data_IF_835549013948
#
_entry.id   IF_835549013948
#
_cell.length_a   1.000
_cell.length_b   1.000
_cell.length_c   1.000
_cell.angle_alpha   90.00
_cell.angle_beta   90.00
_cell.angle_gamma   90.00
#
_symmetry.space_group_name_H-M   'P 1'
#
loop_
_entity.id
_entity.type
_entity.pdbx_description
1 polymer ?
#
# COMPACT_ATOMS: atom_id res chain seq x y z
N UNK A 1 -26.20 20.79 8.60
CA UNK A 1 -24.92 20.25 9.16
C UNK A 1 -24.15 21.61 9.25
N UNK A 2 -24.29 21.81 10.24
CA UNK A 2 -23.10 23.24 10.73
C UNK A 2 -21.43 22.54 10.76
N UNK A 3 -21.15 21.54 10.29
CA UNK A 3 -20.00 21.18 10.83
C UNK A 3 -18.83 22.36 11.43
N UNK A 4 -18.16 21.98 12.64
CA UNK A 4 -17.29 23.06 13.42
C UNK A 4 -16.11 22.68 12.23
N UNK A 5 -15.68 23.81 12.21
CA UNK A 5 -14.44 23.94 11.55
C UNK A 5 -12.93 24.58 12.98
N UNK A 6 -11.72 24.36 12.91
CA UNK A 6 -11.16 25.04 13.79
C UNK A 6 -10.36 26.18 13.24
N UNK A 7 -11.03 27.14 14.43
CA UNK A 7 -10.53 29.09 13.58
C UNK A 7 -9.08 28.34 13.13
N UNK A 8 -7.99 27.69 13.95
CA UNK A 8 -6.49 27.72 13.78
C UNK A 8 -6.49 26.75 12.58
N UNK A 9 -6.79 26.08 12.48
CA UNK A 9 -7.31 24.73 11.06
C UNK A 9 -7.08 25.71 9.67
N UNK A 10 -8.81 26.65 9.89
CA UNK A 10 -9.49 27.17 8.97
C UNK A 10 -8.26 28.54 8.43
N UNK A 11 -7.40 29.10 9.36
CA UNK A 11 -6.37 30.31 9.01
C UNK A 11 -5.03 29.85 7.91
N UNK A 12 -4.72 28.25 9.18
CA UNK A 12 -3.50 28.31 8.70
C UNK A 12 -4.10 27.14 7.11
N UNK A 13 -4.64 26.43 6.81
CA UNK A 13 -4.81 26.22 5.54
C UNK A 13 -5.49 27.21 4.39
N UNK A 14 -6.48 28.30 4.76
CA UNK A 14 -6.59 29.36 3.84
C UNK A 14 -5.51 30.19 3.19
N UNK A 15 -4.50 30.53 4.63
CA UNK A 15 -3.37 31.23 4.18
C UNK A 15 -2.38 30.69 3.44
N UNK A 16 -2.28 29.33 3.53
CA UNK A 16 -1.40 28.76 2.65
C UNK A 16 -1.76 28.32 1.35
N UNK A 17 -3.09 28.32 0.90
CA UNK A 17 -3.94 28.28 -0.21
C UNK A 17 -3.82 29.28 -0.82
N UNK A 18 -4.32 30.74 -0.29
CA UNK A 18 -4.22 31.98 -0.80
C UNK A 18 -2.28 32.36 -0.99
N UNK A 19 -1.64 32.38 -0.14
CA UNK A 19 0.28 32.44 -0.59
C UNK A 19 0.28 31.89 -1.43
N UNK A 20 0.03 30.78 -2.19
CA UNK A 20 0.36 30.36 -3.55
C UNK A 20 0.26 30.78 -5.02
N UNK A 21 -1.29 31.64 -4.64
CA UNK A 21 -1.82 32.38 -5.50
C UNK A 21 -1.29 33.79 -5.30
N UNK A 22 -1.01 34.26 -4.67
CA UNK A 22 -0.55 35.57 -4.73
C UNK A 22 1.50 35.80 -4.86
N UNK A 23 1.42 36.69 -5.96
CA UNK A 23 2.90 37.02 -5.60
C UNK A 23 3.29 38.06 -4.56
N UNK A 24 3.64 37.69 -3.60
CA UNK A 24 4.27 37.96 -2.32
C UNK A 24 5.64 38.74 -2.61
N UNK A 25 6.17 40.31 -2.73
CA UNK A 25 7.27 40.19 -2.98
C UNK A 25 8.29 39.64 -1.62
N UNK A 26 9.54 39.68 -2.32
CA UNK A 26 10.70 39.12 -0.82
C UNK A 26 10.54 37.76 -0.60
N UNK A 27 9.55 36.95 -0.59
CA UNK A 27 8.99 35.99 0.64
C UNK A 27 9.09 34.76 -0.73
N UNK A 28 10.00 33.99 -0.12
CA UNK A 28 9.91 32.33 -0.72
C UNK A 28 8.84 31.69 0.32
N UNK A 29 7.57 31.45 -0.92
CA UNK A 29 6.28 30.86 -0.32
C UNK A 29 6.31 29.40 -0.41
N UNK A 30 6.48 28.91 0.40
CA UNK A 30 6.42 26.90 0.36
C UNK A 30 5.11 26.51 -0.41
N UNK A 31 5.25 25.94 -1.56
CA UNK A 31 4.53 25.27 -2.20
C UNK A 31 3.60 24.08 -1.55
N UNK A 32 4.03 23.61 -0.98
CA UNK A 32 3.51 21.92 -0.09
C UNK A 32 3.16 22.40 1.19
N UNK A 33 2.22 22.00 1.76
CA UNK A 33 1.89 22.37 3.93
C UNK A 33 1.86 20.61 3.87
N UNK A 34 2.45 20.45 4.63
CA UNK A 34 2.31 19.22 5.38
C UNK A 34 1.74 18.86 6.56
N UNK A 35 0.41 18.58 6.85
CA UNK A 35 -0.32 18.64 8.19
C UNK A 35 -0.48 17.20 9.01
N UNK A 36 0.65 16.94 9.85
CA UNK A 36 0.61 15.70 10.62
C UNK A 36 -0.17 15.56 11.98
N UNK A 37 -0.42 14.65 12.24
CA UNK A 37 -0.99 14.87 13.99
C UNK A 37 -1.22 13.13 14.32
N UNK A 38 -2.11 13.39 15.36
CA UNK A 38 -2.64 11.52 15.86
C UNK A 38 -3.68 11.00 14.94
N UNK A 39 -3.62 9.83 14.86
CA UNK A 39 -5.19 9.11 13.53
C UNK A 39 -6.33 9.10 14.68
N UNK A 40 -7.41 9.49 13.71
CA UNK A 40 -8.76 9.83 14.32
C UNK A 40 -9.27 11.72 14.74
N UNK A 41 -7.86 12.32 14.61
CA UNK A 41 -8.51 13.56 14.87
C UNK A 41 -8.68 14.23 13.68
N UNK A 42 -9.29 13.82 12.99
CA UNK A 42 -10.09 14.92 11.75
C UNK A 42 -9.86 15.50 10.41
N UNK A 43 -7.90 15.45 10.90
CA UNK A 43 -7.30 15.97 9.70
C UNK A 43 -7.51 16.21 8.50
N UNK A 44 -7.98 15.14 7.31
CA UNK A 44 -8.59 15.25 6.28
C UNK A 44 -9.78 15.56 6.25
N UNK A 45 -10.91 15.59 7.06
CA UNK A 45 -12.25 16.23 7.46
C UNK A 45 -11.81 18.00 7.62
N UNK A 46 -11.27 18.01 8.36
CA UNK A 46 -11.10 19.54 8.68
C UNK A 46 -10.53 20.33 7.13
N UNK A 47 -9.67 19.34 6.46
CA UNK A 47 -9.54 19.65 4.81
C UNK A 47 -10.52 19.97 4.24
N UNK A 48 -11.25 19.02 4.11
CA UNK A 48 -12.43 19.06 2.92
C UNK A 48 -13.45 20.54 3.40
N UNK A 49 -13.81 20.56 4.72
CA UNK A 49 -14.77 21.77 5.19
C UNK A 49 -13.77 22.67 4.97
N UNK A 50 -12.60 22.80 4.94
CA UNK A 50 -12.08 24.46 4.19
C UNK A 50 -12.59 24.84 3.29
N UNK A 51 -12.09 23.56 2.15
CA UNK A 51 -12.25 23.42 0.46
C UNK A 51 -13.53 24.07 0.28
N UNK A 52 -14.67 23.26 0.59
CA UNK A 52 -16.05 23.71 0.58
C UNK A 52 -16.13 24.64 1.29
N UNK A 53 -16.01 25.63 2.25
CA UNK A 53 -15.90 26.83 2.75
C UNK A 53 -15.06 27.67 1.75
N UNK A 54 -14.05 27.34 1.13
CA UNK A 54 -13.17 28.72 0.03
C UNK A 54 -13.66 28.21 -1.19
N UNK A 55 -14.74 27.28 -1.67
CA UNK A 55 -15.29 27.25 -3.25
C UNK A 55 -14.01 26.51 -3.92
N UNK A 56 -13.02 25.74 -3.20
CA UNK A 56 -11.88 25.71 -3.88
C UNK A 56 -11.96 23.99 -4.39
N UNK A 57 -11.14 23.67 -5.77
CA UNK A 57 -11.24 22.67 -6.32
C UNK A 57 -10.26 21.75 -6.01
N UNK A 58 -10.47 20.58 -6.02
CA UNK A 58 -9.68 19.98 -4.98
C UNK A 58 -9.18 18.15 -6.42
N UNK A 59 -7.87 18.21 -6.28
CA UNK A 59 -7.48 16.77 -7.07
C UNK A 59 -7.09 16.09 -6.10
N UNK A 60 -7.71 14.94 -5.67
CA UNK A 60 -7.04 13.79 -4.42
C UNK A 60 -5.88 12.44 -5.58
N UNK A 61 -5.41 12.27 -4.48
CA UNK A 61 -4.85 11.56 -4.49
C UNK A 61 -4.51 11.07 -3.31
N UNK A 62 -4.64 9.47 -3.45
CA UNK A 62 -4.85 8.07 -2.60
C UNK A 62 -3.46 8.35 -2.70
N UNK A 63 -2.81 7.24 -1.41
CA UNK A 63 -1.34 7.02 -0.56
C UNK A 63 -1.15 5.58 -1.57
N UNK A 64 -2.59 4.76 -1.86
CA UNK A 64 -2.29 3.39 -2.44
C UNK A 64 -2.23 3.91 -3.89
N UNK A 65 -2.50 4.90 -4.46
CA UNK A 65 -1.78 5.26 -5.60
C UNK A 65 -0.25 5.56 -6.09
N UNK A 66 0.63 5.44 -5.19
CA UNK A 66 1.71 6.21 -4.92
C UNK A 66 2.03 4.88 -4.93
N UNK A 67 1.54 3.71 -4.57
CA UNK A 67 2.55 2.16 -4.98
C UNK A 67 1.92 1.60 -6.16
N UNK A 68 2.86 1.30 -6.95
CA UNK A 68 2.98 0.48 -8.08
C UNK A 68 4.08 -1.01 -8.21
N UNK A 69 3.62 -1.73 -8.94
CA UNK A 69 4.78 -2.86 -9.07
C UNK A 69 5.79 -1.86 -10.53
N UNK A 70 5.48 -0.93 -11.15
CA UNK A 70 6.23 -0.67 -12.24
C UNK A 70 6.77 1.00 -11.74
N UNK A 71 7.96 0.98 -11.63
CA UNK A 71 8.69 1.65 -11.08
C UNK A 71 8.56 3.06 -12.34
N UNK A 72 8.15 4.30 -11.14
CA UNK A 72 8.22 5.86 -12.10
C UNK A 72 6.78 5.96 -12.33
N UNK A 73 6.14 4.99 -12.23
CA UNK A 73 4.46 5.21 -12.37
C UNK A 73 3.83 6.37 -11.60
N UNK A 74 4.10 6.01 -10.58
CA UNK A 74 3.79 7.07 -9.17
C UNK A 74 4.46 8.63 -9.36
N UNK A 75 5.43 8.58 -10.16
CA UNK A 75 6.49 10.05 -10.28
C UNK A 75 5.57 10.39 -11.50
N UNK A 76 4.67 9.46 -12.62
CA UNK A 76 4.32 9.97 -13.34
C UNK A 76 2.72 10.47 -13.05
N UNK A 77 1.93 9.78 -12.22
CA UNK A 77 0.65 10.45 -12.15
C UNK A 77 0.49 11.65 -10.97
N UNK A 78 2.02 11.63 -10.33
CA UNK A 78 1.54 13.15 -9.62
C UNK A 78 1.80 14.38 -10.53
N UNK A 79 2.76 14.35 -11.61
CA UNK A 79 2.84 15.00 -12.54
C UNK A 79 1.31 14.74 -13.64
N UNK A 80 0.96 14.23 -13.43
CA UNK A 80 -0.15 14.05 -14.26
C UNK A 80 -0.80 15.14 -13.01
N UNK A 81 -2.24 14.41 -12.06
CA UNK A 81 -2.94 14.94 -11.36
C UNK A 81 -2.72 16.86 -10.82
N UNK A 82 -1.27 17.41 -11.04
CA UNK A 82 -1.11 18.42 -10.66
C UNK A 82 -1.31 19.18 -11.85
N UNK A 83 -1.06 18.66 -13.03
CA UNK A 83 -1.47 19.46 -14.71
C UNK A 83 -3.10 19.39 -14.41
N UNK A 84 -3.80 18.14 -13.92
CA UNK A 84 -5.06 18.22 -14.13
C UNK A 84 -5.55 19.14 -12.93
N UNK A 85 -5.14 19.51 -11.81
CA UNK A 85 -5.09 20.69 -11.02
C UNK A 85 -5.04 22.34 -11.64
N UNK A 86 -4.14 22.19 -12.44
CA UNK A 86 -3.66 23.39 -12.96
C UNK A 86 -4.80 23.59 -13.95
N UNK A 87 -5.04 22.75 -15.37
CA UNK A 87 -6.00 23.24 -16.16
C UNK A 87 -7.58 23.34 -15.57
N UNK A 88 -7.85 22.29 -14.02
CA UNK A 88 -8.80 23.52 -13.61
C UNK A 88 -9.21 24.89 -13.30
N UNK A 89 -7.63 25.64 -12.88
CA UNK A 89 -7.63 26.26 -12.45
C UNK A 89 -7.84 27.33 -13.60
N UNK A 90 -7.43 27.07 -15.15
CA UNK A 90 -7.42 27.69 -16.25
C UNK A 90 -8.78 27.76 -16.70
N UNK A 91 -9.31 26.72 -16.62
CA UNK A 91 -11.08 26.55 -16.83
C UNK A 91 -12.01 27.00 -16.17
N UNK A 92 -11.95 27.09 -15.35
CA UNK A 92 -13.21 26.99 -14.05
C UNK A 92 -12.82 28.46 -13.42
N UNK A 93 -11.46 29.41 -13.74
CA UNK A 93 -11.34 30.38 -13.12
C UNK A 93 -11.26 30.38 -11.54
N UNK A 94 -11.09 28.93 -10.49
CA UNK A 94 -11.08 29.20 -9.20
C UNK A 94 -9.73 28.66 -9.21
N UNK A 95 -9.61 28.66 -7.63
CA UNK A 95 -7.85 28.31 -6.85
C UNK A 95 -8.46 26.71 -6.80
N UNK A 96 -7.62 25.75 -7.06
CA UNK A 96 -7.66 24.54 -7.11
C UNK A 96 -6.32 24.11 -6.20
N UNK A 97 -6.55 23.01 -5.61
CA UNK A 97 -5.71 22.01 -4.57
C UNK A 97 -4.90 20.80 -5.06
N UNK A 98 -3.76 20.54 -5.17
CA UNK A 98 -3.61 18.74 -5.11
C UNK A 98 -3.28 18.41 -3.65
N UNK A 99 -3.98 17.29 -3.47
CA UNK A 99 -4.45 16.96 -1.88
C UNK A 99 -4.01 15.76 -1.66
N UNK A 100 -2.65 15.30 -1.03
CA UNK A 100 -2.13 13.75 -1.28
C UNK A 100 -2.62 13.12 0.44
N UNK A 101 -3.47 12.37 0.65
CA UNK A 101 -4.10 11.66 1.31
C UNK A 101 -3.80 10.83 2.04
N UNK A 102 -3.32 10.38 3.24
CA UNK A 102 -2.62 9.59 4.30
C UNK A 102 -1.46 9.31 3.37
N UNK A 103 -0.45 10.04 3.07
CA UNK A 103 1.01 10.05 2.79
C UNK A 103 1.99 9.13 3.42
N UNK A 104 1.88 8.45 4.37
CA UNK A 104 2.48 7.66 5.57
C UNK A 104 2.16 6.20 5.08
N UNK A 105 1.26 6.22 4.44
CA UNK A 105 0.31 4.75 4.60
C UNK A 105 0.97 4.09 2.83
N UNK A 106 1.47 4.66 1.86
CA UNK A 106 2.32 4.29 0.61
C UNK A 106 3.55 4.86 0.93
N UNK A 107 4.12 5.57 1.97
CA UNK A 107 5.67 6.35 1.43
C UNK A 107 6.41 6.02 3.18
N UNK A 108 5.97 5.86 3.88
CA UNK A 108 6.37 5.44 5.60
C UNK A 108 6.91 4.39 4.83
N UNK A 109 7.31 3.94 6.26
CA UNK A 109 8.61 2.07 6.88
C UNK A 109 7.25 1.46 7.67
N UNK A 110 6.96 0.49 7.02
CA UNK A 110 5.95 -0.43 7.37
C UNK A 110 6.99 -0.88 8.51
N UNK A 111 7.97 -1.21 8.45
CA UNK A 111 9.07 -1.84 9.69
C UNK A 111 10.20 -1.19 9.95
N UNK A 112 11.30 -1.73 10.55
CA UNK A 112 12.60 -1.37 11.19
C UNK A 112 13.11 -2.13 10.06
N UNK A 113 12.73 -2.86 9.30
CA UNK A 113 13.36 -3.92 8.28
C UNK A 113 12.83 -3.74 7.38
N UNK A 114 12.20 -3.14 6.83
CA UNK A 114 11.70 -2.74 5.37
C UNK A 114 12.22 -1.22 4.78
N UNK A 115 13.88 -1.34 3.64
CA UNK A 115 14.25 -0.33 2.72
C UNK A 115 13.18 0.39 2.51
N UNK A 116 13.46 1.84 1.87
CA UNK A 116 13.02 2.45 1.44
C UNK A 116 12.32 1.84 -0.18
N UNK A 117 11.26 2.11 -0.86
CA UNK A 117 11.25 1.27 -1.87
C UNK A 117 11.78 2.80 -3.02
N UNK A 118 11.96 1.91 -3.99
CA UNK A 118 12.72 2.82 -5.29
C UNK A 118 11.54 3.98 -5.63
N UNK A 119 10.23 3.39 -5.44
CA UNK A 119 9.32 4.18 -5.85
C UNK A 119 8.75 5.61 -4.81
N UNK A 120 8.92 5.13 -3.18
CA UNK A 120 9.13 6.05 -1.75
C UNK A 120 10.48 7.34 -2.87
N UNK A 121 11.22 6.95 -2.82
CA UNK A 121 12.49 7.62 -3.46
C UNK A 121 11.89 8.84 -4.69
N UNK A 122 11.74 7.92 -5.57
CA UNK A 122 10.93 8.95 -6.86
C UNK A 122 9.56 9.52 -6.80
N UNK A 123 8.86 9.25 -5.74
CA UNK A 123 7.74 10.36 -5.32
C UNK A 123 8.68 11.52 -4.69
N UNK A 124 8.98 11.60 -3.60
CA UNK A 124 10.15 12.03 -2.90
C UNK A 124 10.53 13.27 -4.03
N UNK A 125 11.34 12.50 -4.82
CA UNK A 125 12.38 13.43 -5.64
C UNK A 125 11.53 14.39 -6.92
N UNK A 126 10.39 13.52 -7.06
CA UNK A 126 8.87 14.37 -7.85
C UNK A 126 8.26 15.80 -7.25
N UNK A 127 8.39 15.36 -6.02
CA UNK A 127 7.47 16.24 -5.18
C UNK A 127 8.93 17.47 -5.19
N UNK A 128 9.50 17.50 -4.59
CA UNK A 128 11.04 18.29 -5.22
C UNK A 128 10.79 18.91 -5.96
N UNK A 129 10.90 18.01 -7.16
CA UNK A 129 11.19 19.26 -8.59
C UNK A 129 9.53 20.16 -9.07
N UNK A 130 8.82 19.42 -8.38
CA UNK A 130 7.76 20.23 -8.89
C UNK A 130 7.93 21.42 -7.67
N UNK A 131 8.28 21.45 -6.47
CA UNK A 131 8.33 22.83 -5.41
C UNK A 131 9.17 23.95 -5.84
N UNK A 132 10.27 23.19 -6.44
CA UNK A 132 11.14 23.95 -7.07
C UNK A 132 10.78 24.99 -8.27
N UNK A 133 10.30 23.98 -8.84
CA UNK A 133 9.61 24.29 -10.61
C UNK A 133 8.04 24.51 -10.80
N UNK A 134 7.23 24.92 -9.78
CA UNK A 134 5.79 24.78 -9.78
C UNK A 134 5.16 25.59 -11.27
N UNK A 135 5.51 26.12 -11.86
CA UNK A 135 5.29 26.49 -13.30
C UNK A 135 5.69 25.56 -14.38
N UNK A 136 6.65 24.81 -14.49
CA UNK A 136 7.19 24.09 -15.66
C UNK A 136 7.11 22.26 -15.17
N UNK A 137 6.01 21.96 -14.72
CA UNK A 137 5.73 20.57 -14.36
C UNK A 137 5.11 19.70 -15.99
N UNK A 138 6.53 19.23 -16.44
CA UNK A 138 6.49 18.05 -17.34
C UNK A 138 5.83 16.89 -17.71
N UNK A 139 5.28 16.34 -18.06
CA UNK A 139 5.26 14.87 -17.92
C UNK A 139 6.15 13.79 -19.12
N UNK A 140 7.11 12.43 -18.87
CA UNK A 140 7.74 12.12 -18.91
C UNK A 140 7.66 11.95 -20.81
N UNK A 141 8.38 12.28 -21.33
CA UNK A 141 8.47 11.92 -22.81
C UNK A 141 7.48 13.23 -23.52
N UNK A 142 6.59 14.16 -22.89
CA UNK A 142 6.28 15.50 -23.50
C UNK A 142 7.08 16.64 -23.28
N UNK A 143 6.75 17.60 -23.81
CA UNK A 143 7.82 19.12 -23.80
C UNK A 143 7.10 20.60 -24.21
N UNK A 144 6.21 20.94 -23.30
CA UNK A 144 5.15 22.46 -23.89
C UNK A 144 5.97 22.94 -23.13
N UNK A 145 5.71 24.50 -24.20
CA UNK A 145 6.49 25.70 -23.65
C UNK A 145 5.26 26.51 -22.63
N UNK A 146 4.09 26.52 -22.79
CA UNK A 146 3.52 27.22 -21.93
C UNK A 146 3.60 26.79 -20.45
N UNK A 147 3.68 27.64 -19.59
CA UNK A 147 4.08 27.67 -17.60
C UNK A 147 2.91 27.29 -17.46
N UNK A 148 2.70 26.03 -16.77
CA UNK A 148 1.38 25.74 -15.61
C UNK A 148 1.22 26.61 -14.67
N UNK A 149 -0.10 26.66 -14.40
CA UNK A 149 0.19 27.65 -13.15
C UNK A 149 0.56 27.07 -11.85
N UNK A 150 0.66 27.84 -10.90
CA UNK A 150 1.00 27.37 -9.27
C UNK A 150 0.25 26.45 -8.87
N UNK A 151 0.02 25.26 -8.07
CA UNK A 151 -0.90 24.57 -7.50
C UNK A 151 -0.38 24.27 -5.92
N UNK A 152 -1.14 25.23 -4.94
CA UNK A 152 -0.30 24.56 -3.44
C UNK A 152 -1.26 23.39 -3.42
N UNK A 153 0.07 22.26 -2.95
CA UNK A 153 -0.18 20.80 -2.58
C UNK A 153 -0.20 20.72 -1.25
N UNK A 154 -1.15 19.57 -0.67
CA UNK A 154 -1.56 19.57 0.35
C UNK A 154 -1.04 17.95 1.36
N UNK A 155 -0.58 17.85 2.30
CA UNK A 155 -0.46 16.67 2.33
C UNK A 155 -1.15 15.95 3.85
N UNK A 156 -1.56 15.00 3.78
CA UNK A 156 -2.23 14.60 5.22
C UNK A 156 -1.00 13.14 5.81
N UNK A 157 -0.80 12.70 7.15
CA UNK A 157 -0.51 12.06 7.51
C UNK A 157 -0.45 11.96 9.03
N UNK A 158 0.57 11.07 9.60
CA UNK A 158 0.50 10.62 10.92
C UNK A 158 1.46 10.94 11.59
N UNK A 159 2.97 10.58 11.10
CA UNK A 159 4.08 11.07 11.50
C UNK A 159 5.23 11.69 10.12
N UNK A 160 5.48 12.53 10.14
CA UNK A 160 6.18 13.59 9.38
C UNK A 160 8.12 13.13 9.45
N UNK A 161 8.21 12.63 10.63
CA UNK A 161 9.67 12.02 11.34
C UNK A 161 10.16 11.49 10.13
N UNK A 162 9.82 10.66 9.54
CA UNK A 162 10.30 9.86 8.45
C UNK A 162 10.09 9.99 7.28
N UNK A 163 9.36 11.05 6.80
CA UNK A 163 9.45 11.96 5.64
C UNK A 163 10.79 12.71 5.25
N UNK A 164 11.18 12.45 3.89
CA UNK A 164 13.11 12.43 3.27
C UNK A 164 13.32 14.32 3.54
N UNK A 165 13.86 14.60 4.52
CA UNK A 165 14.50 15.70 4.54
C UNK A 165 14.66 16.90 4.18
N UNK A 166 15.34 16.58 3.16
CA UNK A 166 15.70 17.83 1.81
C UNK A 166 13.92 18.45 1.48
N UNK A 167 12.95 17.51 1.71
CA UNK A 167 11.24 18.73 1.51
C UNK A 167 11.19 19.86 2.21
N UNK A 168 12.13 19.30 3.43
CA UNK A 168 11.57 20.17 4.96
C UNK A 168 12.61 21.26 4.88
N UNK A 169 13.84 21.26 4.61
CA UNK A 169 14.74 22.07 4.76
C UNK A 169 15.13 23.17 4.28
N UNK A 170 14.84 23.05 2.49
CA UNK A 170 14.77 23.65 1.88
C UNK A 170 13.78 25.22 1.17
N UNK A 171 12.69 24.86 2.32
CA UNK A 171 11.76 26.14 2.16
C UNK A 171 10.72 25.70 1.07
N UNK A 172 10.34 23.57 0.74
CA UNK A 172 9.46 23.92 0.12
C UNK A 172 8.36 23.20 0.60
N UNK A 173 8.34 22.63 1.48
CA UNK A 173 7.36 22.18 2.67
C UNK A 173 7.23 22.99 3.90
N UNK A 174 6.29 23.67 4.54
CA UNK A 174 5.65 24.25 5.77
C UNK A 174 5.45 22.67 6.23
N UNK A 175 5.65 22.26 7.50
CA UNK A 175 4.55 21.50 8.49
C UNK A 175 3.76 22.12 9.49
N UNK A 176 2.54 21.62 9.51
CA UNK A 176 1.35 22.04 10.76
C UNK A 176 1.43 20.64 11.19
N UNK A 177 1.69 20.76 12.47
CA UNK A 177 1.06 19.82 13.90
C UNK A 177 -0.39 19.97 13.93
N UNK A 178 -1.17 19.15 13.75
CA UNK A 178 -2.89 19.06 14.14
C UNK A 178 -2.85 18.52 15.76
N UNK A 179 -3.56 19.22 16.41
CA UNK A 179 -3.84 18.50 17.77
C UNK A 179 -5.22 19.40 18.39
N UNK A 180 -6.18 18.63 18.06
CA UNK A 180 -7.09 19.57 18.15
C UNK A 180 -7.24 19.99 19.72
N UNK A 181 -7.37 21.29 20.83
CA UNK A 181 -7.48 22.03 21.82
C UNK A 181 -8.65 21.56 22.46
N UNK A 182 -8.77 21.19 23.90
CA UNK A 182 -10.27 21.49 24.03
C UNK A 182 -11.32 21.92 23.69
N UNK A 183 -11.23 23.54 23.43
CA UNK A 183 -12.34 23.75 22.56
C UNK A 183 -12.60 23.26 21.46
N UNK A 184 -11.58 23.20 20.70
CA UNK A 184 -11.84 22.42 19.18
C UNK A 184 -12.43 21.00 19.36
N UNK A 185 -11.73 20.55 20.34
CA UNK A 185 -12.62 19.15 20.85
C UNK A 185 -14.24 19.00 21.17
N UNK A 186 -14.89 20.27 21.97
CA UNK A 186 -16.07 20.36 22.01
C UNK A 186 -16.60 21.27 21.02
N UNK A 187 -15.84 22.07 20.43
CA UNK A 187 -16.94 22.48 18.52
C UNK A 187 -17.05 21.08 17.99
N UNK A 188 -16.27 20.28 17.77
CA UNK A 188 -15.95 19.46 16.49
C UNK A 188 -16.98 18.69 17.14
N UNK A 189 -17.02 17.82 18.08
CA UNK A 189 -18.12 16.82 18.79
C UNK A 189 -19.43 17.82 18.72
N UNK A 190 -19.50 18.76 19.29
CA UNK A 190 -20.77 19.58 19.36
C UNK A 190 -21.52 19.92 17.49
N UNK A 191 -20.50 19.63 16.20
CA UNK A 191 -21.04 19.61 15.72
C UNK A 191 -21.40 18.40 14.66
N UNK A 192 -20.33 17.18 15.47
CA UNK A 192 -21.12 15.64 15.39
C UNK A 192 -22.22 15.65 15.52
N UNK A 193 -22.90 15.69 16.72
CA UNK A 193 -24.40 15.71 17.66
C UNK A 193 -25.33 17.19 17.17
N UNK A 194 -25.16 17.89 16.48
CA UNK A 194 -25.85 19.39 16.07
C UNK A 194 -27.51 18.78 16.02
N UNK A 195 -27.65 17.61 15.20
CA UNK A 195 -29.29 17.16 14.82
C UNK A 195 -29.07 16.64 15.91
N UNK A 196 -28.74 16.06 16.23
CA UNK A 196 -28.91 14.74 17.91
C UNK A 196 -29.27 16.21 19.05
N UNK A 197 -29.10 17.30 19.07
CA UNK A 197 -29.88 18.16 19.72
C UNK A 197 -29.55 18.17 21.26
N UNK A 198 -28.40 17.87 21.35
CA UNK A 198 -27.87 17.38 22.85
C UNK A 198 -26.86 18.56 23.46
N UNK A 199 -27.24 18.95 24.41
CA UNK A 199 -26.81 20.81 25.39
C UNK A 199 -25.26 21.02 25.27
N UNK A 200 -24.54 21.48 24.72
CA UNK A 200 -23.31 22.24 24.88
C UNK A 200 -22.77 21.56 26.47
N UNK A 201 -23.05 21.78 27.98
CA UNK A 201 -23.27 21.24 29.11
C UNK A 201 -22.74 19.09 28.87
N UNK A 202 -23.81 18.74 27.95
CA UNK A 202 -23.79 17.31 28.28
C UNK A 202 -22.58 17.09 27.12
N UNK A 203 -22.14 17.65 25.90
CA UNK A 203 -21.26 18.00 25.64
C UNK A 203 -19.69 17.99 25.80
N UNK A 204 -19.41 18.96 27.19
CA UNK A 204 -18.28 19.42 27.37
C UNK A 204 -18.17 18.09 28.75
N UNK A 205 -19.10 17.63 29.04
CA UNK A 205 -19.26 16.26 30.40
C UNK A 205 -18.23 15.05 28.99
N UNK A 206 -19.36 15.17 28.32
CA UNK A 206 -19.07 13.64 27.13
C UNK A 206 -17.23 13.94 26.78
N UNK A 207 -17.11 14.90 26.29
CA UNK A 207 -15.79 14.88 25.88
C UNK A 207 -14.31 14.91 27.03
N UNK A 208 -14.86 15.85 28.09
CA UNK A 208 -14.10 15.12 29.72
C UNK A 208 -14.11 13.67 30.00
N UNK A 209 -15.37 13.21 29.66
CA UNK A 209 -15.20 11.61 30.35
C UNK A 209 -14.68 10.88 29.28
N UNK A 210 -14.17 10.83 28.03
CA UNK A 210 -13.43 10.65 27.01
C UNK A 210 -11.95 11.04 26.61
N UNK A 211 -11.53 12.21 27.11
CA UNK A 211 -10.49 12.87 27.16
C UNK A 211 -9.53 12.40 26.12
N UNK A 212 -8.62 11.20 26.78
CA UNK A 212 -7.67 10.48 25.87
C UNK A 212 -8.66 9.46 24.83
N UNK A 213 -9.74 10.03 24.00
CA UNK A 213 -10.25 9.29 23.01
C UNK A 213 -10.04 10.37 22.19
N UNK A 214 -9.87 10.48 20.46
CA UNK A 214 -9.48 10.66 19.18
C UNK A 214 -11.00 11.18 18.89
N UNK A 215 -11.17 12.32 17.88
CA UNK A 215 -12.40 12.64 17.33
C UNK A 215 -13.05 11.79 16.76
N UNK A 216 -13.05 10.39 16.38
CA UNK A 216 -13.34 9.42 15.33
C UNK A 216 -13.84 8.42 16.62
N UNK A 217 -13.75 8.62 17.78
CA UNK A 217 -14.38 7.79 18.80
C UNK A 217 -16.24 8.30 18.79
N UNK A 218 -15.95 9.78 18.79
CA UNK A 218 -17.54 10.28 19.21
C UNK A 218 -18.31 10.21 17.52
N UNK A 219 -17.91 10.23 16.25
CA UNK A 219 -18.61 10.30 15.60
C UNK A 219 -18.59 8.45 15.64
N UNK A 220 -17.94 7.13 15.75
CA UNK A 220 -18.57 5.92 15.93
C UNK A 220 -19.27 5.79 16.95
N UNK A 221 -19.18 6.21 18.73
CA UNK A 221 -20.02 6.60 19.55
C UNK A 221 -21.20 6.99 18.51
N UNK A 222 -22.12 8.16 17.74
CA UNK A 222 -22.63 7.96 17.57
C UNK A 222 -23.67 7.52 16.46
N UNK A 223 -22.70 6.59 15.29
CA UNK A 223 -23.03 5.66 14.63
C UNK A 223 -23.73 4.44 15.80
N UNK A 224 -22.73 4.12 16.62
CA UNK A 224 -23.48 2.87 17.47
C UNK A 224 -24.63 2.78 18.12
N UNK A 225 -25.20 3.87 18.38
CA UNK A 225 -26.73 4.36 18.66
C UNK A 225 -27.45 3.80 17.89
N UNK A 226 -27.12 3.94 16.12
CA UNK A 226 -27.99 3.56 15.26
C UNK A 226 -27.99 2.05 15.18
N UNK A 227 -26.59 1.44 15.46
CA UNK A 227 -27.01 -0.09 15.48
C UNK A 227 -28.20 -0.66 16.28
N UNK A 228 -28.45 -0.19 17.30
CA UNK A 228 -29.70 -0.46 18.25
C UNK A 228 -31.03 -0.59 17.44
N UNK A 229 -31.26 0.06 16.98
CA UNK A 229 -32.13 0.09 15.88
C UNK A 229 -32.15 -0.43 14.50
N UNK A 230 -31.21 -0.44 13.98
CA UNK A 230 -30.77 -1.72 13.08
C UNK A 230 -31.07 -2.97 13.43
N UNK A 231 -30.53 -3.30 14.89
CA UNK A 231 -30.63 -4.46 15.40
C UNK A 231 -32.26 -4.87 15.19
N UNK A 232 -32.71 -3.83 15.86
CA UNK A 232 -34.14 -3.90 15.90
C UNK A 232 -34.87 -4.48 14.34
N UNK A 233 -34.53 -3.45 13.44
CA UNK A 233 -35.15 -3.77 12.31
C UNK A 233 -34.81 -5.73 11.88
N UNK A 234 -33.57 -5.71 12.18
CA UNK A 234 -33.05 -6.94 11.68
C UNK A 234 -33.74 -8.03 12.62
N UNK A 235 -34.13 -7.88 13.56
CA UNK A 235 -35.37 -9.15 14.57
C UNK A 235 -36.55 -9.35 14.10
N UNK A 236 -36.98 -7.77 13.66
CA UNK A 236 -38.50 -7.42 13.32
C UNK A 236 -39.07 -8.00 11.72
N UNK A 237 -37.58 -8.06 10.95
CA UNK A 237 -38.14 -8.78 9.73
C UNK A 237 -37.46 -9.95 9.41
N UNK A 238 -36.53 -10.38 10.22
CA UNK A 238 -35.40 -11.83 10.53
C UNK A 238 -34.80 -12.18 9.80
N UNK A 239 -33.34 -12.00 10.12
CA UNK A 239 -31.84 -12.68 9.59
C UNK A 239 -32.32 -13.56 8.14
N UNK A 240 -33.22 -13.84 7.81
CA UNK A 240 -33.61 -14.81 6.21
C UNK A 240 -33.97 -13.44 5.49
N UNK A 241 -34.54 -12.91 5.58
CA UNK A 241 -35.44 -11.40 4.69
C UNK A 241 -34.71 -10.27 4.35
N UNK A 242 -34.01 -9.74 5.68
CA UNK A 242 -33.19 -8.58 5.58
C UNK A 242 -32.47 -8.44 4.41
N UNK A 243 -31.57 -9.10 3.52
CA UNK A 243 -31.02 -8.99 2.52
C UNK A 243 -32.48 -8.40 1.37
N UNK A 244 -33.04 -9.22 1.45
CA UNK A 244 -34.14 -9.15 0.32
C UNK A 244 -34.87 -7.51 0.56
N UNK A 245 -35.50 -7.36 1.84
CA UNK A 245 -35.96 -6.03 2.27
C UNK A 245 -35.21 -4.82 2.64
N UNK A 246 -33.70 -4.71 2.25
CA UNK A 246 -33.64 -3.70 2.16
C UNK A 246 -32.50 -3.75 0.97
N UNK A 247 -32.36 -4.31 -0.08
CA UNK A 247 -31.75 -4.15 -1.45
C UNK A 247 -32.42 -4.52 -1.81
N UNK A 248 -33.48 -4.91 -2.35
CA UNK A 248 -34.64 -5.40 -3.40
C UNK A 248 -35.60 -5.38 -2.60
N UNK A 249 -36.49 -4.51 -2.78
CA UNK A 249 -37.69 -4.44 -2.33
C UNK A 249 -38.85 -3.57 -2.86
N UNK A 250 -39.81 -3.01 -3.51
CA UNK A 250 -40.89 -2.51 -3.95
C UNK A 250 -41.81 -1.88 -2.46
N UNK A 251 -41.15 -2.16 -1.26
CA UNK A 251 -41.55 -1.24 0.20
C UNK A 251 -40.91 -0.06 0.19
N UNK A 252 -41.19 0.91 0.90
CA UNK A 252 -40.72 2.04 1.40
C UNK A 252 -39.34 1.55 1.94
N UNK A 253 -37.86 2.29 2.07
CA UNK A 253 -36.83 2.48 2.90
C UNK A 253 -37.50 2.39 4.33
N UNK A 254 -36.93 1.12 5.38
CA UNK A 254 -37.20 1.44 6.66
C UNK A 254 -36.82 3.05 7.45
N UNK A 255 -38.15 3.47 8.09
CA UNK A 255 -37.62 4.32 8.57
C UNK A 255 -37.21 3.97 10.10
N UNK A 256 -36.23 5.70 10.26
CA UNK A 256 -35.17 4.85 11.21
C UNK A 256 -35.65 6.78 12.10
N UNK A 257 -36.08 6.66 13.45
CA UNK A 257 -36.10 7.64 14.20
C UNK A 257 -34.95 7.86 15.05
N UNK A 258 -35.47 9.15 15.95
CA UNK A 258 -33.43 9.39 16.40
C UNK A 258 -33.85 8.84 17.80
N UNK A 259 -32.23 8.17 17.79
CA UNK A 259 -31.92 7.34 18.99
C UNK A 259 -31.80 8.33 20.36
N UNK A 260 -31.95 7.32 21.53
CA UNK A 260 -31.71 8.20 22.80
C UNK A 260 -30.36 8.67 22.93
N UNK A 261 -30.28 10.23 23.25
CA UNK A 261 -28.78 10.99 23.32
C UNK A 261 -28.90 11.63 24.60
N UNK A 262 -29.62 10.79 25.35
CA UNK A 262 -28.96 11.02 26.98
C UNK A 262 -27.80 10.95 27.38
N UNK A 263 -27.17 11.58 27.90
CA UNK A 263 -25.81 11.51 28.51
C UNK A 263 -25.77 10.81 29.47
N UNK A 264 -26.31 9.87 30.15
CA UNK A 264 -26.32 8.02 30.83
C UNK A 264 -25.87 7.52 29.61
N UNK A 265 -26.72 7.83 28.45
CA UNK A 265 -26.92 6.37 27.52
C UNK A 265 -25.57 6.08 26.68
N UNK A 266 -25.27 7.74 26.43
CA UNK A 266 -24.06 8.21 25.70
C UNK A 266 -22.99 7.94 26.69
N UNK A 267 -22.68 7.76 27.65
CA UNK A 267 -21.32 7.42 28.36
C UNK A 267 -21.60 5.77 28.92
N UNK A 268 -22.45 5.13 28.56
CA UNK A 268 -22.40 3.93 28.64
C UNK A 268 -22.00 2.93 27.72
N UNK A 269 -22.91 3.68 26.64
CA UNK A 269 -21.97 3.17 24.98
C UNK A 269 -20.55 3.48 24.67
N UNK A 270 -19.97 4.66 25.41
CA UNK A 270 -18.74 5.00 25.04
C UNK A 270 -17.90 4.48 26.41
N UNK A 271 -18.10 3.74 27.79
CA UNK A 271 -17.55 3.00 28.27
C UNK A 271 -17.71 1.47 27.38
N UNK A 272 -19.10 0.92 26.62
CA UNK A 272 -18.67 -0.07 26.11
C UNK A 272 -17.53 -0.08 24.64
N UNK A 273 -17.46 0.47 24.07
CA UNK A 273 -16.55 0.91 23.09
C UNK A 273 -15.17 1.31 23.49
N UNK A 274 -14.50 1.43 24.75
CA UNK A 274 -13.40 1.78 25.07
C UNK A 274 -13.17 0.53 25.63
N UNK A 275 -14.04 0.15 26.25
CA UNK A 275 -13.64 -1.62 27.01
C UNK A 275 -13.51 -2.72 25.30
N UNK A 276 -13.98 -2.48 23.96
CA UNK A 276 -13.91 -3.23 22.83
C UNK A 276 -12.85 -2.93 22.42
N UNK A 277 -12.10 -1.39 22.10
CA UNK A 277 -10.46 -1.10 21.88
C UNK A 277 -9.59 -1.67 22.43
N UNK A 278 -9.59 -1.47 24.56
CA UNK A 278 -8.27 -2.17 24.81
C UNK A 278 -8.69 -3.67 24.83
N UNK A 279 -9.53 -4.66 24.80
CA UNK A 279 -9.36 -5.80 24.42
C UNK A 279 -8.80 -6.31 22.92
N UNK A 280 -9.05 -5.03 21.64
CA UNK A 280 -8.21 -5.01 20.80
C UNK A 280 -6.56 -4.82 20.64
N UNK A 281 -6.52 -3.68 21.43
CA UNK A 281 -4.70 -3.96 22.23
C UNK A 281 -4.21 -4.95 22.80
N UNK A 282 -5.08 -5.58 23.80
CA UNK A 282 -4.39 -6.35 24.73
C UNK A 282 -4.35 -7.82 23.73
N UNK A 283 -5.41 -7.98 22.89
CA UNK A 283 -5.22 -9.19 21.79
C UNK A 283 -3.98 -9.11 20.91
N UNK A 284 -3.89 -8.01 20.27
CA UNK A 284 -2.29 -7.14 19.26
C UNK A 284 -1.21 -7.28 20.47
N UNK A 285 -0.86 -7.00 21.32
CA UNK A 285 -0.15 -7.33 22.14
C UNK A 285 0.41 -8.80 22.38
N UNK A 286 -0.61 -9.59 22.49
CA UNK A 286 -0.61 -11.10 22.85
C UNK A 286 -0.15 -11.55 21.22
N UNK A 287 -0.39 -11.11 20.56
CA UNK A 287 -0.02 -11.23 19.24
C UNK A 287 1.43 -11.04 18.83
N UNK A 288 1.51 -9.78 18.81
CA UNK A 288 2.98 -8.94 18.78
C UNK A 288 4.20 -9.85 19.66
N UNK A 289 4.04 -10.54 20.98
CA UNK A 289 4.41 -10.90 22.08
C UNK A 289 4.73 -12.19 21.28
N UNK A 290 3.89 -12.98 21.12
CA UNK A 290 3.90 -14.57 20.47
C UNK A 290 4.87 -14.42 19.32
N UNK A 291 4.54 -13.73 18.19
CA UNK A 291 5.13 -13.75 17.11
C UNK A 291 6.95 -13.38 17.62
N UNK A 292 7.31 -12.34 18.39
CA UNK A 292 8.68 -12.78 18.90
C UNK A 292 9.12 -13.54 19.53
N UNK A 293 8.22 -14.16 20.35
CA UNK A 293 8.45 -15.32 20.79
C UNK A 293 8.97 -16.64 20.18
N UNK A 294 8.42 -16.77 18.62
CA UNK A 294 8.16 -17.81 17.63
C UNK A 294 9.15 -17.38 17.26
N UNK A 295 10.04 -15.96 16.53
CA UNK A 295 10.97 -15.74 16.26
C UNK A 295 12.76 -16.15 16.73
N UNK A 296 12.31 -15.32 17.93
CA UNK A 296 13.54 -15.93 19.00
C UNK A 296 13.52 -17.51 18.69
N UNK A 297 12.63 -18.51 19.02
CA UNK A 297 13.13 -19.94 18.48
C UNK A 297 13.88 -20.70 17.09
N UNK A 298 13.43 -19.63 16.12
CA UNK A 298 14.14 -19.78 14.75
C UNK A 298 15.47 -19.27 14.48
N UNK A 299 16.26 -19.07 15.47
CA UNK A 299 17.40 -18.27 15.56
C UNK A 299 18.30 -18.73 16.75
N UNK A 300 18.67 -19.96 16.59
CA UNK A 300 19.76 -20.61 17.86
C UNK A 300 20.67 -21.47 17.34
N UNK A 301 21.70 -20.35 16.90
CA UNK A 301 23.24 -21.18 16.41
C UNK A 301 24.44 -20.37 16.79
N UNK A 302 25.53 -21.34 17.35
CA UNK A 302 25.98 -20.99 18.91
C UNK A 302 26.49 -19.41 18.71
N UNK A 303 26.80 -18.89 19.79
CA UNK A 303 27.32 -17.75 20.39
C UNK A 303 28.27 -18.58 21.55
N UNK A 304 29.32 -18.34 21.29
CA UNK A 304 30.57 -19.04 22.29
C UNK A 304 30.04 -18.15 23.76
N UNK A 305 30.27 -18.29 24.80
CA UNK A 305 29.57 -17.97 26.36
C UNK A 305 30.95 -17.09 27.02
N UNK A 306 30.33 -16.18 27.23
CA UNK A 306 31.29 -15.29 28.16
C UNK A 306 32.15 -15.90 29.27
N UNK A 307 33.39 -15.24 29.29
CA UNK A 307 34.36 -15.89 30.14
C UNK A 307 33.80 -15.21 31.77
N UNK A 308 34.44 -16.43 32.89
CA UNK A 308 34.18 -16.33 34.04
C UNK A 308 34.84 -15.33 34.64
N UNK A 309 34.97 -14.97 36.01
CA UNK A 309 36.03 -14.55 36.67
C UNK A 309 35.04 -14.90 38.34
N UNK A 310 36.37 -15.26 38.83
CA UNK A 310 35.87 -15.71 40.26
C UNK A 310 35.56 -15.02 41.49
N UNK A 311 34.39 -15.73 42.80
CA UNK A 311 34.57 -15.48 43.52
C UNK A 311 34.15 -16.96 44.33
N UNK A 312 33.64 -16.54 45.67
CA UNK A 312 34.81 -17.36 46.92
C UNK A 312 33.65 -18.41 47.48
N UNK A 313 34.47 -19.76 48.27
CA UNK A 313 33.12 -20.34 48.58
C UNK A 313 32.87 -20.00 50.10
N UNK A 314 31.86 -20.61 50.17
CA UNK A 314 30.67 -21.47 52.06
C UNK A 314 30.22 -22.18 51.74
N UNK A 315 30.36 -23.02 52.50
CA UNK A 315 28.75 -24.02 52.62
C UNK A 315 28.31 -24.53 54.18
N UNK A 316 27.53 -25.33 54.64
CA UNK A 316 26.43 -26.39 53.43
C UNK A 316 24.89 -26.41 53.82
N UNK A 317 24.36 -27.74 53.36
CA UNK A 317 22.68 -27.58 53.45
C UNK A 317 22.72 -28.61 54.62
N UNK A 318 22.07 -29.85 54.58
CA UNK A 318 20.61 -30.17 53.46
C UNK A 318 19.14 -29.75 54.16
N UNK A 319 17.75 -30.28 53.95
CA UNK A 319 17.38 -31.39 53.39
C UNK A 319 16.11 -31.19 52.48
N UNK A 320 15.89 -31.94 51.46
CA UNK A 320 15.96 -33.45 51.00
C UNK A 320 14.37 -33.83 50.61
N UNK A 321 14.52 -35.21 50.28
CA UNK A 321 12.90 -36.06 50.34
C UNK A 321 12.45 -36.46 49.08
N UNK A 322 11.56 -37.28 48.37
CA UNK A 322 11.68 -37.40 47.05
C UNK A 322 10.26 -37.64 46.06
N UNK A 323 10.78 -38.13 45.02
CA UNK A 323 9.70 -38.65 43.95
C UNK A 323 8.84 -39.94 44.17
N UNK A 324 7.69 -40.80 43.83
CA UNK A 324 7.66 -40.83 42.40
C UNK A 324 5.96 -40.78 41.58
N UNK A 325 6.06 -40.98 40.64
CA UNK A 325 5.09 -41.61 39.73
C UNK A 325 3.56 -41.66 39.48
N UNK A 326 3.02 -41.50 38.20
CA UNK A 326 2.52 -40.98 37.01
C UNK A 326 0.46 -41.88 37.49
N UNK A 327 -0.49 -40.87 36.74
CA UNK A 327 -1.08 -41.41 35.98
C UNK A 327 -2.60 -40.83 35.41
N UNK A 328 -2.21 -40.69 33.68
CA UNK A 328 -3.01 -40.82 32.94
C UNK A 328 -4.52 -40.06 32.42
N UNK A 329 -4.59 -39.45 31.46
CA UNK A 329 -5.68 -39.19 30.74
C UNK A 329 -5.76 -37.83 30.88
N UNK A 330 -6.05 -37.05 29.31
CA UNK A 330 -6.39 -37.23 28.06
C UNK A 330 -6.36 -36.34 26.80
N UNK A 331 -6.31 -36.59 25.71
CA UNK A 331 -7.41 -36.16 24.34
C UNK A 331 -7.34 -34.37 24.34
N UNK A 332 -7.40 -33.83 22.85
CA UNK A 332 -7.03 -34.72 21.61
C UNK A 332 -6.48 -33.94 20.34
N UNK A 333 -6.42 -34.69 18.99
CA UNK A 333 -6.05 -34.13 17.98
C UNK A 333 -4.32 -34.08 17.41
N UNK A 334 -4.49 -34.26 16.16
CA UNK A 334 -3.02 -35.12 16.03
C UNK A 334 -3.15 -34.66 14.36
N UNK A 335 -2.41 -33.92 13.38
CA UNK A 335 -2.17 -33.43 12.26
C UNK A 335 -2.42 -34.65 11.42
N UNK A 336 -2.79 -34.72 9.74
CA UNK A 336 -2.62 -35.42 8.88
C UNK A 336 -2.14 -34.41 7.73
N UNK A 337 -1.90 -35.03 6.54
CA UNK A 337 -1.89 -34.33 4.86
C UNK A 337 -1.88 -35.26 3.97
N UNK A 338 -2.22 -34.64 2.88
CA UNK A 338 -1.60 -34.92 1.34
C UNK A 338 -1.87 -36.66 1.17
N UNK A 339 -2.88 -36.97 0.21
CA UNK A 339 -2.53 -37.72 -0.92
C UNK A 339 -3.82 -37.80 -1.71
N UNK A 340 -3.33 -38.43 -3.18
CA UNK A 340 -4.46 -38.01 -4.45
C UNK A 340 -5.13 -39.34 -4.76
N UNK A 341 -5.99 -38.61 -4.99
CA UNK A 341 -6.90 -39.76 -5.85
C UNK A 341 -8.05 -38.85 -6.95
N UNK A 342 -8.58 -39.79 -8.43
CA UNK A 342 -8.90 -39.01 -9.45
C UNK A 342 -10.59 -39.03 -10.15
N UNK A 343 -11.19 -38.37 -10.88
CA UNK A 343 -12.42 -38.07 -10.94
C UNK A 343 -12.85 -39.59 -11.69
N UNK A 344 -14.41 -39.79 -11.54
CA UNK A 344 -14.74 -40.72 -12.83
C UNK A 344 -15.14 -39.99 -14.10
N UNK A 345 -15.69 -40.86 -14.58
CA UNK A 345 -16.75 -40.72 -16.14
C UNK A 345 -18.04 -41.18 -16.25
N UNK A 346 -19.29 -40.24 -16.60
CA UNK A 346 -20.32 -40.83 -17.24
C UNK A 346 -20.77 -40.42 -18.04
N UNK A 347 -21.65 -40.99 -19.36
CA UNK A 347 -22.00 -40.50 -20.98
C UNK A 347 -23.86 -40.38 -20.87
N UNK A 348 -24.47 -40.04 -21.58
CA UNK A 348 -25.17 -40.26 -22.36
C UNK A 348 -25.89 -39.32 -23.76
N UNK A 349 -25.60 -39.42 -24.94
CA UNK A 349 -26.73 -38.90 -25.88
C UNK A 349 -27.28 -37.21 -25.51
N UNK A 350 -27.43 -36.55 -26.98
CA UNK A 350 -28.28 -35.26 -27.21
C UNK A 350 -28.05 -34.95 -28.84
N UNK A 351 -28.10 -35.74 -29.24
CA UNK A 351 -28.41 -35.46 -31.02
C UNK A 351 -27.44 -34.54 -31.94
N UNK A 352 -27.81 -34.11 -33.10
CA UNK A 352 -26.63 -33.94 -33.99
C UNK A 352 -27.28 -32.98 -35.07
N UNK A 353 -26.42 -32.50 -36.20
CA UNK A 353 -26.69 -31.82 -37.19
C UNK A 353 -25.66 -30.88 -37.56
N UNK A 354 -25.17 -31.08 -38.79
CA UNK A 354 -23.96 -30.56 -39.43
C UNK A 354 -24.34 -29.52 -41.32
N UNK A 355 -23.25 -28.41 -41.43
CA UNK A 355 -23.69 -28.01 -42.50
C UNK A 355 -21.73 -27.57 -43.09
N UNK A 356 -21.31 -28.19 -43.77
CA UNK A 356 -20.26 -27.82 -44.83
C UNK A 356 -19.79 -26.33 -44.80
N UNK A 357 -18.22 -26.49 -44.92
CA UNK A 357 -17.75 -26.59 -46.29
C UNK A 357 -17.84 -25.71 -47.52
N UNK A 358 -16.79 -24.54 -47.74
CA UNK A 358 -15.48 -25.12 -48.04
C UNK A 358 -14.37 -23.74 -47.92
N UNK A 359 -13.20 -24.35 -48.57
CA UNK A 359 -12.09 -23.68 -48.44
C UNK A 359 -11.53 -23.65 -49.64
N UNK A 360 -10.53 -22.07 -49.79
CA UNK A 360 -10.40 -21.94 -51.18
C UNK A 360 -8.95 -21.99 -51.06
N UNK A 361 -7.65 -22.18 -52.29
CA UNK A 361 -6.34 -22.88 -52.00
C UNK A 361 -5.19 -21.88 -53.03
N UNK A 362 -4.26 -21.92 -53.18
CA UNK A 362 -3.04 -20.92 -53.96
C UNK A 362 -1.74 -21.99 -53.68
N UNK A 363 -0.76 -22.62 -53.85
CA UNK A 363 0.29 -22.58 -54.67
C UNK A 363 1.49 -21.70 -54.26
N UNK A 364 2.37 -22.63 -53.39
CA UNK A 364 3.51 -22.79 -53.65
C UNK A 364 4.63 -21.40 -54.28
N UNK A 365 5.69 -21.42 -53.06
CA UNK A 365 7.07 -21.05 -53.88
C UNK A 365 7.95 -21.38 -53.04
N UNK A 366 8.74 -23.01 -53.43
CA UNK A 366 9.73 -23.15 -52.10
C UNK A 366 11.41 -22.69 -52.85
N UNK A 367 11.43 -21.67 -51.66
CA UNK A 367 12.85 -21.50 -52.01
C UNK A 367 13.92 -22.03 -50.49
N UNK A 368 14.72 -22.53 -51.23
CA UNK A 368 15.70 -23.31 -49.77
C UNK A 368 16.61 -22.01 -49.64
N UNK A 369 16.80 -22.16 -48.77
CA UNK A 369 18.28 -20.98 -48.55
C UNK A 369 18.91 -21.92 -47.27
N UNK A 370 20.20 -21.94 -47.58
CA UNK A 370 21.20 -22.85 -46.41
C UNK A 370 21.58 -21.57 -45.58
N UNK A 371 21.32 -22.30 -44.08
CA UNK A 371 21.52 -21.50 -42.75
C UNK A 371 22.70 -21.13 -42.39
N UNK A 372 23.44 -20.73 -42.94
CA UNK A 372 25.26 -19.55 -42.87
C UNK A 372 25.42 -19.06 -41.66
N UNK A 373 24.35 -18.41 -41.46
CA UNK A 373 24.07 -17.70 -40.09
C UNK A 373 24.48 -17.73 -38.14
N UNK A 374 24.29 -19.30 -37.94
CA UNK A 374 23.78 -19.03 -37.09
C UNK A 374 25.41 -19.70 -35.97
N UNK A 375 26.41 -19.84 -36.70
CA UNK A 375 27.58 -21.00 -36.57
C UNK A 375 28.22 -20.16 -35.53
N UNK A 376 28.25 -18.54 -35.53
CA UNK A 376 29.29 -17.69 -35.02
C UNK A 376 28.93 -17.51 -33.49
N UNK A 377 27.55 -16.75 -33.64
CA UNK A 377 27.14 -16.30 -32.53
C UNK A 377 26.58 -17.72 -31.18
N UNK A 378 26.60 -18.49 -31.79
CA UNK A 378 26.52 -19.62 -30.58
C UNK A 378 27.97 -19.63 -29.76
N UNK A 379 28.97 -19.55 -30.61
CA UNK A 379 30.43 -19.60 -30.05
C UNK A 379 30.19 -18.48 -29.40
N UNK A 380 30.07 -17.32 -29.15
CA UNK A 380 30.43 -16.20 -28.32
C UNK A 380 29.18 -16.11 -27.32
N UNK A 381 28.09 -16.98 -27.62
CA UNK A 381 27.70 -17.34 -25.97
C UNK A 381 27.84 -18.65 -25.31
N UNK A 382 28.46 -19.50 -26.17
CA UNK A 382 29.39 -20.07 -25.47
C UNK A 382 30.50 -20.04 -25.02
N UNK A 383 30.76 -18.46 -24.91
CA UNK A 383 31.99 -18.29 -23.78
C UNK A 383 31.50 -17.18 -23.04
N UNK A 384 30.54 -17.13 -22.96
CA UNK A 384 30.00 -16.10 -21.81
C UNK A 384 29.54 -17.22 -20.92
N UNK A 385 28.69 -18.16 -21.42
CA UNK A 385 28.17 -19.47 -20.25
C UNK A 385 29.57 -19.94 -19.78
N UNK A 386 30.44 -20.00 -19.97
CA UNK A 386 31.93 -20.27 -19.89
C UNK A 386 32.76 -19.66 -18.79
N UNK A 387 32.48 -18.12 -18.83
CA UNK A 387 32.97 -16.95 -18.61
C UNK A 387 32.11 -17.00 -17.38
N UNK A 388 30.70 -17.00 -16.60
CA UNK A 388 29.66 -16.73 -15.71
C UNK A 388 29.87 -17.75 -14.55
N UNK A 389 30.08 -18.80 -15.28
CA UNK A 389 30.07 -20.21 -14.44
C UNK A 389 31.53 -20.33 -13.84
N UNK A 390 32.98 -19.92 -14.55
CA UNK A 390 34.23 -19.80 -14.07
C UNK A 390 34.38 -18.50 -12.76
N UNK A 391 33.35 -17.44 -13.09
CA UNK A 391 33.42 -17.20 -11.95
C UNK A 391 32.78 -17.11 -10.87
N UNK A 392 32.19 -18.50 -10.48
CA UNK A 392 31.47 -18.98 -9.84
C UNK A 392 29.98 -18.99 -9.50
N UNK A 393 29.18 -17.88 -10.40
CA UNK A 393 28.36 -17.71 -10.44
C UNK A 393 26.50 -18.80 -10.91
N UNK A 394 25.92 -18.63 -10.19
CA UNK A 394 25.00 -19.21 -10.93
C UNK A 394 24.46 -18.78 -12.47
N UNK A 395 24.23 -19.64 -13.39
CA UNK A 395 23.76 -18.93 -15.07
C UNK A 395 22.00 -19.36 -15.02
N UNK A 396 21.82 -17.86 -14.94
CA UNK A 396 20.10 -18.28 -15.20
C UNK A 396 19.80 -17.64 -16.83
N UNK A 397 18.92 -18.64 -17.38
CA UNK A 397 18.56 -18.49 -19.32
C UNK A 397 17.31 -18.22 -19.12
N UNK A 398 17.13 -16.40 -19.69
CA UNK A 398 15.91 -16.32 -19.94
C UNK A 398 15.46 -15.72 -21.21
N UNK A 399 13.89 -15.93 -21.70
CA UNK A 399 13.58 -15.82 -23.09
C UNK A 399 12.51 -14.61 -23.23
N UNK A 400 12.36 -14.10 -24.25
CA UNK A 400 11.45 -13.07 -23.79
C UNK A 400 10.31 -12.87 -25.34
N UNK A 401 9.43 -12.90 -25.81
CA UNK A 401 8.82 -12.71 -26.82
C UNK A 401 8.77 -11.05 -26.92
N UNK A 402 8.81 -11.18 -28.49
CA UNK A 402 8.63 -9.83 -29.54
C UNK A 402 8.03 -8.42 -28.50
N UNK A 403 6.80 -8.84 -28.21
CA UNK A 403 5.83 -7.48 -27.59
C UNK A 403 6.31 -7.61 -25.73
N UNK A 404 6.82 -8.71 -25.04
CA UNK A 404 6.85 -8.51 -23.61
C UNK A 404 8.65 -7.97 -23.71
N UNK A 405 9.10 -7.94 -24.42
CA UNK A 405 10.56 -7.83 -24.49
C UNK A 405 10.57 -5.75 -24.26
N UNK A 406 9.09 -5.50 -24.55
CA UNK A 406 9.14 -3.81 -24.25
C UNK A 406 8.47 -3.51 -22.74
N UNK A 407 7.81 -4.60 -22.34
CA UNK A 407 7.55 -4.55 -21.03
C UNK A 407 8.58 -5.10 -19.55
N UNK A 408 9.62 -5.70 -19.85
CA UNK A 408 10.70 -5.99 -19.39
C UNK A 408 10.47 -7.65 -18.49
N UNK A 409 9.20 -8.43 -19.60
CA UNK A 409 8.50 -9.41 -18.51
C UNK A 409 9.36 -10.73 -19.04
N UNK A 410 10.84 -11.09 -18.76
CA UNK A 410 11.01 -12.38 -19.08
C UNK A 410 10.46 -14.06 -18.33
N UNK A 411 10.98 -14.70 -19.06
CA UNK A 411 10.26 -16.04 -18.74
C UNK A 411 11.59 -16.45 -18.66
N UNK A 412 11.83 -17.60 -17.51
CA UNK A 412 12.93 -18.24 -16.72
C UNK A 412 13.19 -19.83 -17.83
N UNK A 413 14.34 -19.78 -18.71
CA UNK A 413 14.20 -21.28 -19.07
C UNK A 413 14.96 -22.83 -17.91
N UNK A 414 15.35 -21.87 -17.31
CA UNK A 414 16.00 -22.75 -16.26
C UNK A 414 17.38 -21.98 -15.78
N UNK A 415 18.03 -23.06 -14.47
CA UNK A 415 19.14 -22.09 -13.22
C UNK A 415 19.69 -23.19 -13.63
N UNK A 416 21.22 -22.88 -13.58
CA UNK A 416 22.40 -24.10 -14.07
C UNK A 416 23.47 -23.56 -13.39
N UNK A 417 24.71 -24.67 -12.24
CA UNK A 417 25.73 -24.54 -12.22
C UNK A 417 26.88 -25.47 -12.94
N UNK A 418 26.26 -26.43 -13.65
CA UNK A 418 27.61 -27.29 -14.27
C UNK A 418 27.73 -26.67 -15.74
N UNK A 419 28.31 -26.48 -16.58
CA UNK A 419 28.82 -25.82 -17.75
C UNK A 419 28.45 -26.51 -19.11
N UNK A 420 28.66 -28.01 -18.49
CA UNK A 420 27.88 -28.75 -19.45
C UNK A 420 26.05 -28.90 -19.86
N UNK A 421 25.73 -28.85 -18.80
CA UNK A 421 24.40 -28.55 -18.95
C UNK A 421 23.60 -27.28 -19.58
N UNK A 422 24.52 -26.42 -18.45
CA UNK A 422 24.22 -25.01 -19.14
C UNK A 422 24.50 -24.62 -20.68
N UNK A 423 25.31 -25.17 -21.18
CA UNK A 423 25.57 -25.35 -22.71
C UNK A 423 24.25 -25.98 -23.70
N UNK A 424 24.12 -26.99 -22.94
CA UNK A 424 23.23 -27.72 -23.41
C UNK A 424 21.39 -27.13 -23.21
N UNK A 425 21.31 -26.47 -22.49
CA UNK A 425 20.32 -26.08 -22.04
C UNK A 425 19.94 -24.35 -22.82
N UNK A 426 21.53 -24.07 -22.90
CA UNK A 426 21.18 -22.70 -23.88
C UNK A 426 20.99 -23.07 -25.38
N UNK A 427 21.33 -24.02 -26.34
CA UNK A 427 21.29 -24.59 -27.22
C UNK A 427 19.79 -25.07 -27.43
N UNK A 428 19.08 -26.28 -26.42
CA UNK A 428 17.78 -26.00 -26.54
C UNK A 428 16.88 -24.87 -26.38
N UNK A 429 16.99 -23.83 -25.50
CA UNK A 429 16.39 -22.87 -25.57
C UNK A 429 16.05 -22.20 -27.06
N UNK A 430 17.95 -21.73 -27.80
CA UNK A 430 17.97 -21.13 -29.06
C UNK A 430 17.15 -22.12 -29.94
N UNK A 431 16.55 -23.33 -29.85
CA UNK A 431 16.03 -24.23 -30.86
C UNK A 431 14.75 -24.42 -30.81
N UNK A 432 13.99 -24.11 -29.33
CA UNK A 432 12.37 -23.54 -29.00
C UNK A 432 12.09 -22.22 -29.28
N UNK A 433 12.90 -21.29 -29.00
CA UNK A 433 12.72 -20.15 -29.11
C UNK A 433 13.69 -19.10 -30.47
N UNK A 434 13.53 -19.48 -31.48
CA UNK A 434 14.48 -19.00 -32.56
C UNK A 434 13.86 -17.29 -32.75
N UNK A 435 12.12 -16.72 -32.32
CA UNK A 435 11.70 -16.13 -32.90
C UNK A 435 11.55 -14.59 -31.64
N UNK A 436 12.22 -15.17 -30.45
CA UNK A 436 12.42 -14.45 -29.45
C UNK A 436 13.85 -13.40 -28.79
N UNK A 437 14.27 -13.01 -27.68
CA UNK A 437 15.11 -12.17 -27.22
C UNK A 437 15.35 -13.50 -26.04
N UNK A 438 16.66 -13.52 -25.78
CA UNK A 438 17.15 -14.72 -24.92
C UNK A 438 18.28 -13.91 -24.53
N UNK A 439 18.65 -14.13 -23.04
CA UNK A 439 19.53 -13.76 -22.31
C UNK A 439 20.54 -14.68 -21.20
N UNK A 440 21.56 -14.14 -20.73
CA UNK A 440 21.87 -15.33 -20.18
C UNK A 440 22.48 -14.02 -18.47
N UNK A 441 21.75 -14.37 -17.66
CA UNK A 441 22.08 -14.13 -16.23
C UNK A 441 22.75 -14.93 -15.51
N UNK A 442 24.08 -13.97 -14.82
CA UNK A 442 24.57 -14.39 -13.99
C UNK A 442 24.16 -14.18 -12.51
N UNK A 443 24.14 -15.03 -11.82
CA UNK A 443 23.34 -15.00 -10.08
C UNK A 443 24.66 -15.23 -9.18
N UNK A 444 24.92 -14.65 -8.45
CA UNK A 444 25.68 -14.77 -7.24
C UNK A 444 25.18 -15.29 -6.53
N UNK A 445 25.92 -16.92 -5.84
CA UNK A 445 25.53 -17.88 -5.21
C UNK A 445 25.07 -17.05 -3.32
N UNK A 446 25.75 -16.61 -3.07
CA UNK A 446 26.18 -15.90 -1.69
C UNK A 446 24.88 -15.30 -1.28
N UNK A 447 24.64 -13.97 -1.99
CA UNK A 447 23.73 -12.41 -1.78
C UNK A 447 22.47 -12.84 -2.91
N UNK A 448 22.34 -14.34 -3.60
CA UNK A 448 21.14 -14.44 -4.39
C UNK A 448 20.65 -13.56 -5.36
N UNK A 449 21.80 -12.52 -5.80
CA UNK A 449 21.61 -11.53 -6.45
C UNK A 449 22.09 -11.45 -7.98
N UNK A 450 21.06 -10.52 -9.04
CA UNK A 450 21.69 -10.73 -10.70
C UNK A 450 22.74 -10.01 -10.36
N UNK A 451 24.59 -10.61 -11.07
CA UNK A 451 25.00 -9.57 -11.48
C UNK A 451 25.73 -9.32 -12.95
N UNK A 452 24.93 -10.11 -13.56
CA UNK A 452 24.98 -10.03 -15.15
C UNK A 452 23.73 -10.10 -15.82
N UNK A 453 23.61 -9.15 -16.76
CA UNK A 453 22.70 -9.88 -17.63
C UNK A 453 23.15 -9.53 -19.47
N UNK A 454 23.36 -10.07 -20.44
CA UNK A 454 23.74 -10.86 -21.67
C UNK A 454 22.71 -11.25 -22.64
N UNK A 455 22.67 -10.30 -22.86
CA UNK A 455 21.58 -10.47 -24.65
C UNK A 455 22.40 -11.55 -25.54
N UNK A 456 21.80 -12.54 -25.58
CA UNK A 456 23.03 -13.87 -26.62
C UNK A 456 21.60 -14.56 -28.18
N UNK A 457 20.71 -13.91 -27.90
CA UNK A 457 19.85 -13.85 -29.63
C UNK A 457 19.12 -12.64 -29.34
N UNK A 458 18.82 -11.99 -30.28
CA UNK A 458 17.88 -11.23 -31.23
C UNK A 458 17.07 -11.49 -31.83
N UNK A 459 16.11 -11.42 -32.24
CA UNK A 459 15.19 -11.83 -33.57
C UNK A 459 15.14 -10.82 -34.68
N UNK A 460 15.42 -11.43 -35.72
CA UNK A 460 15.81 -10.57 -36.95
C UNK A 460 17.11 -10.39 -37.23
N UNK A 461 18.10 -10.85 -36.43
CA UNK A 461 19.33 -10.34 -36.37
C UNK A 461 20.17 -9.32 -36.46
N UNK A 462 19.96 -8.01 -36.25
CA UNK A 462 20.50 -6.98 -36.08
C UNK A 462 20.63 -6.61 -34.81
N UNK A 463 22.51 -6.51 -34.58
CA UNK A 463 23.30 -6.46 -33.35
C UNK A 463 22.66 -5.15 -32.69
#
# INVERSE_FOLDING_TARGET
>A
MAYYISPGFLDKLSVHITKNYLNIPGVKVPLILGIHGRKGEGKSFQCELVYERMGVEVVHVSAGELESPDAGDPARLLRLRYREAGELVKVRGKMAVLMINDIDAGIGRVDQYTQYTVNTQLVNATLMNIADNPTNVQLPGSYELEPNPRIPIILTGNDFSTLYAPLIRDGRMEKFFWEPDHADRIGIVSGIFEVDSITRSDVETLVKTFEDQSIDFYSALRSRLYDEQVRKLIDEVGLEKISFRVVNSNEPPPEFHKPDFSLPHLIEMGNRLVREQQRIRELRLVEEYNQAFQNRRLGDVDRPAPVQTPRENKQPAPVGSPQPESAAKGQYFTYYGDERKPEPTHRANGQSQSHRSPADNSSSARKQANPVGNASANQDASAEVSRLINQGSRLGIEYVDRRRFRTGSWQVFGTFQNQQEAIAALNQCLSEHPDDYIRLVGIDPTSRRRVTETIVQRPNGKG
#
